data_IF_008322748783
#
_entry.id   IF_008322748783
#
_cell.length_a   1.000
_cell.length_b   1.000
_cell.length_c   1.000
_cell.angle_alpha   90.00
_cell.angle_beta   90.00
_cell.angle_gamma   90.00
#
_symmetry.space_group_name_H-M   'P 1'
#
loop_
_entity.id
_entity.type
_entity.pdbx_description
1 polymer ?
#
# COMPACT_ATOMS: atom_id res chain seq x y z
N UNK A 1 74.84 58.66 2.51
CA UNK A 1 75.54 59.05 1.85
C UNK A 1 74.19 58.02 0.85
N UNK A 2 73.58 58.74 -0.46
CA UNK A 2 74.82 58.81 -1.87
C UNK A 2 75.08 57.29 -2.26
N UNK A 3 74.79 56.61 -3.41
CA UNK A 3 74.59 57.00 -4.83
C UNK A 3 73.99 55.65 -5.26
N UNK A 4 72.93 55.36 -6.34
CA UNK A 4 73.35 56.28 -7.55
C UNK A 4 72.31 56.18 -8.83
N UNK A 5 72.11 57.05 -9.55
CA UNK A 5 71.32 57.29 -10.72
C UNK A 5 72.03 56.59 -12.00
N UNK A 6 71.09 56.32 -12.93
CA UNK A 6 70.72 57.33 -14.19
C UNK A 6 69.44 56.60 -14.93
N UNK A 7 69.31 57.29 -16.52
CA UNK A 7 67.81 56.98 -16.53
C UNK A 7 67.83 56.35 -17.51
N UNK A 8 66.18 56.17 -18.17
CA UNK A 8 65.92 56.95 -19.56
C UNK A 8 64.01 56.72 -19.83
N UNK A 9 63.54 57.47 -20.57
CA UNK A 9 62.78 58.17 -21.14
C UNK A 9 61.90 57.81 -22.19
N UNK A 10 60.56 57.84 -22.77
CA UNK A 10 59.70 57.92 -23.75
C UNK A 10 59.19 56.38 -23.91
N UNK A 11 58.11 55.92 -24.99
CA UNK A 11 57.03 56.08 -25.28
C UNK A 11 56.30 55.29 -25.65
N UNK A 12 54.81 54.92 -25.75
CA UNK A 12 53.89 54.14 -26.71
C UNK A 12 54.52 53.35 -27.72
N UNK A 13 53.59 52.39 -28.45
CA UNK A 13 51.99 52.00 -28.28
C UNK A 13 51.99 50.69 -28.73
N UNK A 14 50.81 50.15 -29.05
CA UNK A 14 49.33 50.19 -29.33
C UNK A 14 48.45 49.24 -29.05
N UNK A 15 47.17 49.27 -28.52
CA UNK A 15 46.13 48.81 -28.77
C UNK A 15 46.24 47.16 -29.24
N UNK A 16 44.84 45.99 -28.28
CA UNK A 16 43.77 46.03 -28.97
C UNK A 16 42.60 45.39 -27.52
N UNK A 17 41.80 45.77 -27.19
CA UNK A 17 40.60 45.62 -27.11
C UNK A 17 40.00 44.43 -25.82
N UNK A 18 39.14 44.43 -25.06
CA UNK A 18 38.06 45.30 -24.68
C UNK A 18 37.25 45.61 -23.43
N UNK A 19 37.02 46.90 -22.99
CA UNK A 19 35.39 46.97 -22.52
C UNK A 19 34.81 46.23 -22.04
N UNK A 20 33.71 46.35 -21.34
CA UNK A 20 33.08 47.58 -20.58
C UNK A 20 32.33 47.25 -19.93
N UNK A 21 31.21 47.85 -18.80
CA UNK A 21 32.07 48.97 -17.93
C UNK A 21 31.13 48.59 -16.39
N UNK A 22 31.21 49.74 -15.60
CA UNK A 22 30.26 50.24 -14.18
C UNK A 22 30.12 51.10 -13.86
N UNK A 23 29.15 51.70 -14.54
CA UNK A 23 28.72 52.87 -13.85
C UNK A 23 27.64 53.15 -12.51
N UNK A 24 27.66 53.80 -11.52
CA UNK A 24 26.70 53.96 -10.12
C UNK A 24 26.51 55.60 -10.22
N UNK A 25 25.07 55.76 -10.58
CA UNK A 25 24.39 56.55 -10.80
C UNK A 25 23.13 57.53 -9.46
N UNK A 26 23.46 57.48 -8.75
CA UNK A 26 22.33 58.72 -8.07
C UNK A 26 20.76 58.58 -7.69
N UNK A 27 20.97 57.57 -6.30
CA UNK A 27 19.80 58.38 -5.66
C UNK A 27 18.40 59.07 -6.20
N UNK A 28 17.51 58.26 -5.42
CA UNK A 28 15.83 58.92 -5.52
C UNK A 28 15.47 57.76 -4.72
N UNK A 29 14.78 58.92 -3.94
CA UNK A 29 13.87 58.81 -2.81
C UNK A 29 12.59 57.77 -2.52
N UNK A 30 12.86 57.61 -0.97
CA UNK A 30 12.01 56.15 -0.09
C UNK A 30 10.62 57.04 -0.44
N UNK A 31 9.33 56.87 -1.44
CA UNK A 31 8.31 57.09 -1.20
C UNK A 31 7.36 56.46 -2.71
N UNK A 32 7.06 55.29 -2.87
CA UNK A 32 6.13 54.18 -2.95
C UNK A 32 5.86 53.28 -3.19
N UNK A 33 4.84 52.17 -2.79
CA UNK A 33 5.06 50.59 -2.61
C UNK A 33 4.25 50.16 -3.78
N UNK A 34 5.44 49.77 -4.55
CA UNK A 34 4.56 49.05 -5.89
C UNK A 34 3.92 47.32 -5.01
N UNK A 35 2.98 47.37 -5.28
CA UNK A 35 2.80 46.03 -5.55
C UNK A 35 3.00 45.26 -6.57
N UNK A 36 2.67 44.19 -6.53
CA UNK A 36 3.04 43.56 -8.41
C UNK A 36 4.47 43.27 -8.47
N UNK A 37 5.34 42.72 -7.67
CA UNK A 37 6.48 41.74 -8.28
C UNK A 37 5.83 40.20 -8.83
N UNK A 38 5.82 40.13 -10.03
CA UNK A 38 5.50 38.86 -10.35
C UNK A 38 6.07 37.59 -9.77
N UNK A 39 4.96 36.61 -8.78
CA UNK A 39 5.82 35.76 -8.28
C UNK A 39 6.73 34.44 -9.16
N UNK A 40 7.59 34.39 -8.98
CA UNK A 40 8.49 33.32 -9.79
C UNK A 40 8.00 32.20 -9.67
N UNK A 41 6.86 32.14 -10.58
CA UNK A 41 6.18 31.34 -11.38
C UNK A 41 7.23 29.76 -12.02
N UNK A 42 7.61 28.83 -10.97
CA UNK A 42 8.78 28.03 -11.42
C UNK A 42 7.73 27.04 -12.60
N UNK A 43 8.27 26.32 -13.13
CA UNK A 43 8.34 25.97 -14.45
C UNK A 43 6.98 24.28 -14.15
N UNK A 44 5.76 24.21 -14.71
CA UNK A 44 5.51 22.93 -13.90
C UNK A 44 5.94 21.86 -14.78
N UNK A 45 6.67 21.04 -13.94
CA UNK A 45 7.29 20.04 -14.23
C UNK A 45 6.32 18.68 -14.23
N UNK A 46 6.59 18.44 -15.43
CA UNK A 46 5.25 17.22 -16.43
C UNK A 46 5.72 15.81 -15.91
N UNK A 47 4.50 15.45 -15.00
CA UNK A 47 4.30 14.07 -14.66
C UNK A 47 5.39 13.32 -15.65
N UNK A 48 5.66 12.30 -14.52
CA UNK A 48 6.70 10.80 -15.42
C UNK A 48 6.11 10.24 -16.61
N UNK A 49 6.55 9.59 -17.58
CA UNK A 49 5.11 8.83 -18.46
C UNK A 49 5.13 7.68 -17.32
N UNK A 50 4.00 6.69 -17.73
CA UNK A 50 3.58 5.70 -17.30
C UNK A 50 5.17 4.39 -16.85
N UNK A 51 5.33 3.91 -15.65
CA UNK A 51 6.26 2.75 -15.59
C UNK A 51 5.42 1.26 -16.54
N UNK A 52 6.26 0.70 -16.73
CA UNK A 52 5.36 -0.67 -16.72
C UNK A 52 4.89 -1.28 -15.78
N UNK A 53 5.61 -1.41 -14.58
CA UNK A 53 4.62 -1.70 -13.83
C UNK A 53 3.47 -1.05 -12.97
N UNK A 54 3.23 0.39 -13.51
CA UNK A 54 2.07 0.96 -13.48
C UNK A 54 0.78 0.95 -14.28
N UNK A 55 1.47 0.49 -15.38
CA UNK A 55 0.69 -0.11 -16.46
C UNK A 55 -0.26 -1.60 -16.28
N UNK A 56 0.90 -2.45 -15.93
CA UNK A 56 0.29 -4.00 -15.22
C UNK A 56 -0.64 -3.71 -14.48
N UNK A 57 -0.55 -3.08 -13.19
CA UNK A 57 -1.20 -2.68 -11.94
C UNK A 57 -2.73 -2.44 -12.87
N UNK A 58 -2.39 -1.24 -13.60
CA UNK A 58 -4.10 -0.68 -14.09
C UNK A 58 -4.76 -1.69 -15.13
N UNK A 59 -3.76 -2.79 -15.78
CA UNK A 59 -4.40 -3.52 -16.75
C UNK A 59 -5.03 -4.44 -15.77
N UNK A 60 -4.72 -4.81 -14.66
CA UNK A 60 -5.13 -6.20 -13.50
C UNK A 60 -6.44 -5.12 -13.45
N UNK A 61 -6.46 -4.21 -12.09
CA UNK A 61 -7.76 -3.50 -11.85
C UNK A 61 -8.73 -3.51 -13.13
N UNK A 62 -8.38 -3.09 -14.67
CA UNK A 62 -9.48 -2.99 -15.58
C UNK A 62 -9.86 -4.30 -15.85
N UNK A 63 -9.38 -5.45 -16.27
CA UNK A 63 -9.72 -6.57 -16.87
C UNK A 63 -10.42 -7.35 -15.12
N UNK A 64 -10.05 -6.81 -14.27
CA UNK A 64 -10.81 -7.73 -12.99
C UNK A 64 -12.18 -7.10 -12.45
N UNK A 65 -12.43 -5.34 -12.48
CA UNK A 65 -13.40 -4.73 -12.33
C UNK A 65 -14.36 -4.08 -13.37
N UNK A 66 -13.60 -3.90 -14.55
CA UNK A 66 -14.14 -3.04 -16.09
C UNK A 66 -13.66 -1.77 -15.53
N UNK A 67 -14.68 -0.42 -16.52
CA UNK A 67 -14.50 0.73 -15.76
C UNK A 67 -14.90 1.12 -14.69
N UNK A 68 -14.45 1.33 -13.61
CA UNK A 68 -14.67 1.96 -11.67
C UNK A 68 -14.71 3.09 -12.10
N UNK A 69 -15.64 3.90 -11.12
CA UNK A 69 -15.51 5.36 -10.37
C UNK A 69 -13.99 6.03 -10.13
N UNK A 70 -14.11 6.70 -10.32
CA UNK A 70 -12.79 7.88 -9.83
C UNK A 70 -12.87 8.01 -8.24
N UNK A 71 -14.11 7.46 -7.71
CA UNK A 71 -14.47 7.28 -6.42
C UNK A 71 -14.28 5.95 -6.23
N UNK A 72 -14.16 4.61 -6.81
CA UNK A 72 -13.77 3.48 -6.58
C UNK A 72 -12.82 3.36 -5.31
N UNK A 73 -12.70 2.35 -4.19
CA UNK A 73 -12.09 2.34 -3.12
C UNK A 73 -11.29 1.46 -3.79
N UNK A 74 -10.87 0.91 -4.69
CA UNK A 74 -9.94 0.32 -5.44
C UNK A 74 -8.78 0.97 -6.20
N UNK A 75 -9.70 1.65 -7.15
CA UNK A 75 -8.61 3.00 -7.90
C UNK A 75 -8.36 4.32 -6.98
N UNK A 76 -8.58 3.94 -5.76
CA UNK A 76 -8.25 5.23 -4.94
C UNK A 76 -6.56 4.69 -4.53
N UNK A 77 -7.15 3.40 -3.94
CA UNK A 77 -5.96 2.54 -3.14
C UNK A 77 -4.84 2.51 -4.47
N UNK A 78 -4.93 2.16 -5.63
CA UNK A 78 -4.16 1.82 -6.45
C UNK A 78 -3.34 3.30 -6.56
N UNK A 79 -4.29 4.57 -6.93
CA UNK A 79 -3.73 5.47 -7.20
C UNK A 79 -2.69 6.78 -5.64
N UNK A 80 -3.48 5.88 -4.68
CA UNK A 80 -2.19 6.05 -3.27
C UNK A 80 -1.20 5.81 -3.78
N UNK A 81 -1.15 4.04 -3.33
CA UNK A 81 0.36 3.61 -3.41
C UNK A 81 0.79 4.08 -4.54
N UNK A 82 0.67 3.94 -6.00
CA UNK A 82 1.71 4.59 -6.58
C UNK A 82 2.21 6.02 -6.31
N UNK A 83 1.88 6.99 -5.94
CA UNK A 83 1.61 7.93 -5.38
C UNK A 83 3.06 7.92 -4.26
N UNK A 84 2.86 7.53 -3.55
CA UNK A 84 3.61 6.91 -2.13
C UNK A 84 4.65 6.27 -2.54
N UNK A 85 4.66 5.37 -3.42
CA UNK A 85 5.82 5.12 -4.30
C UNK A 85 6.89 5.57 -4.78
N UNK A 86 5.95 6.75 -5.56
CA UNK A 86 6.83 7.77 -6.72
C UNK A 86 7.40 8.80 -5.54
N UNK A 87 6.65 9.24 -4.18
CA UNK A 87 7.68 9.94 -2.88
C UNK A 87 8.45 9.98 -2.37
N UNK A 88 8.28 8.08 -2.25
CA UNK A 88 9.76 7.76 -1.62
C UNK A 88 10.40 7.48 -2.24
N UNK A 89 10.36 7.65 -4.00
CA UNK A 89 11.59 7.24 -5.01
C UNK A 89 12.33 8.87 -5.13
N UNK A 90 11.60 9.88 -5.50
CA UNK A 90 11.80 11.15 -5.98
C UNK A 90 11.51 12.26 -4.82
N UNK A 91 11.48 12.30 -3.70
CA UNK A 91 10.92 13.07 -2.36
C UNK A 91 9.68 13.79 -2.76
N UNK A 92 9.08 13.69 -3.69
CA UNK A 92 7.94 14.71 -4.26
C UNK A 92 6.89 14.25 -5.21
N UNK A 93 5.75 14.49 -4.78
CA UNK A 93 4.68 14.23 -5.62
C UNK A 93 3.75 15.27 -6.21
N UNK A 94 3.23 15.57 -7.58
CA UNK A 94 2.56 16.23 -7.97
C UNK A 94 0.94 16.22 -7.83
N UNK A 95 -0.01 16.58 -7.24
CA UNK A 95 -1.26 16.60 -7.20
C UNK A 95 -1.78 15.92 -8.65
N UNK A 96 -1.40 15.92 -9.55
CA UNK A 96 -1.95 15.59 -10.87
C UNK A 96 -0.89 14.37 -11.14
N UNK A 97 -0.27 13.99 -10.65
CA UNK A 97 0.60 12.34 -10.62
C UNK A 97 -0.20 11.14 -10.13
N UNK A 98 -0.89 10.14 -10.73
CA UNK A 98 -1.51 9.07 -10.67
C UNK A 98 -3.03 8.92 -9.95
N UNK A 99 -3.32 10.70 -9.62
CA UNK A 99 -4.17 10.42 -9.06
C UNK A 99 -5.57 10.24 -9.42
N UNK A 100 -6.49 9.94 -8.70
CA UNK A 100 -7.69 8.76 -9.11
C UNK A 100 -8.28 9.39 -10.31
N UNK A 101 -7.96 10.88 -11.23
CA UNK A 101 -8.20 11.06 -12.51
C UNK A 101 -7.47 10.40 -13.41
N UNK A 102 -6.26 10.09 -13.04
CA UNK A 102 -5.37 9.94 -13.88
C UNK A 102 -5.50 8.38 -14.36
N UNK A 103 -5.87 7.54 -13.11
CA UNK A 103 -6.10 6.24 -13.05
C UNK A 103 -7.11 6.08 -13.89
N UNK A 104 -8.07 6.76 -13.55
CA UNK A 104 -9.54 6.19 -13.77
C UNK A 104 -9.44 6.40 -15.75
N UNK A 105 -8.67 7.84 -16.02
CA UNK A 105 -7.92 7.87 -17.73
C UNK A 105 -6.93 7.06 -17.80
N UNK A 106 -6.28 6.16 -16.87
CA UNK A 106 -5.62 4.66 -17.66
C UNK A 106 -6.67 3.58 -17.63
N UNK A 107 -7.18 3.40 -16.92
CA UNK A 107 -8.52 2.39 -17.63
C UNK A 107 -8.75 2.83 -18.63
N UNK A 108 -9.46 3.77 -19.05
CA UNK A 108 -10.08 4.07 -20.25
C UNK A 108 -9.75 3.71 -21.20
N UNK A 109 -8.07 4.11 -21.21
CA UNK A 109 -7.17 3.72 -22.52
C UNK A 109 -7.37 2.00 -22.39
N UNK A 110 -7.32 1.26 -21.70
CA UNK A 110 -7.28 -0.07 -21.63
C UNK A 110 -8.84 -0.46 -22.31
N UNK A 111 -10.03 -0.22 -21.96
CA UNK A 111 -11.59 -0.07 -21.96
C UNK A 111 -11.64 0.14 -23.88
N UNK A 112 -10.64 1.22 -24.44
CA UNK A 112 -10.51 1.64 -25.76
C UNK A 112 -9.51 0.31 -26.43
N UNK A 113 -9.24 -0.78 -26.12
CA UNK A 113 -8.30 -1.44 -26.35
C UNK A 113 -9.02 -2.94 -26.31
N UNK A 114 -9.91 -3.02 -25.80
CA UNK A 114 -10.54 -4.30 -25.17
C UNK A 114 -12.15 -4.32 -26.44
N UNK A 115 -11.49 -5.51 -27.06
CA UNK A 115 -13.12 -5.56 -27.96
C UNK A 115 -14.10 -6.25 -27.68
N UNK A 116 -14.26 -6.51 -26.04
CA UNK A 116 -15.70 -6.83 -25.76
C UNK A 116 -16.47 -5.49 -25.46
N UNK A 117 -15.43 -4.79 -24.70
CA UNK A 117 -15.87 -3.46 -24.84
C UNK A 117 -17.18 -2.63 -25.19
N UNK A 118 -18.53 -1.97 -24.83
CA UNK A 118 -19.31 -1.98 -24.96
C UNK A 118 -19.25 -0.06 -24.80
N UNK A 119 -18.41 0.17 -25.35
CA UNK A 119 -18.13 1.97 -25.19
C UNK A 119 -17.66 2.48 -26.79
N UNK A 120 -17.70 4.13 -26.16
CA UNK A 120 -16.77 5.01 -27.46
C UNK A 120 -15.55 5.24 -26.19
N UNK A 121 -14.62 4.05 -26.83
CA UNK A 121 -13.24 4.61 -26.29
C UNK A 121 -12.24 5.53 -27.18
N UNK A 122 -11.82 6.78 -26.01
CA UNK A 122 -11.19 8.09 -26.74
C UNK A 122 -9.76 7.35 -27.38
N UNK A 123 -9.47 7.20 -28.72
CA UNK A 123 -8.89 6.85 -29.21
C UNK A 123 -6.94 7.59 -28.98
N UNK A 124 -6.89 6.95 -28.13
CA UNK A 124 -4.62 7.07 -28.50
C UNK A 124 -4.39 6.55 -27.20
N UNK A 125 -4.62 4.62 -26.68
CA UNK A 125 -3.83 3.85 -26.16
C UNK A 125 -1.91 4.62 -26.41
N UNK A 126 -1.37 4.40 -24.96
CA UNK A 126 -0.04 4.80 -25.49
C UNK A 126 0.92 3.51 -26.03
N UNK A 127 1.81 3.77 -26.80
CA UNK A 127 2.78 1.88 -27.13
C UNK A 127 2.82 1.18 -26.29
N UNK A 128 2.95 1.32 -25.05
CA UNK A 128 3.16 0.43 -23.93
C UNK A 128 1.43 -0.32 -23.36
N UNK A 129 0.83 0.84 -23.36
CA UNK A 129 -0.43 0.26 -23.27
C UNK A 129 -0.75 -1.04 -23.98
N UNK A 130 -0.44 -0.85 -25.75
CA UNK A 130 -0.84 -1.31 -26.19
C UNK A 130 -0.06 -3.23 -26.33
N UNK A 131 1.30 -2.57 -25.51
CA UNK A 131 2.46 -3.93 -25.81
C UNK A 131 1.64 -4.52 -24.46
N UNK A 132 1.39 -3.55 -23.13
CA UNK A 132 0.70 -4.43 -21.94
C UNK A 132 -0.48 -5.58 -22.40
N UNK A 133 -1.12 -4.38 -23.23
CA UNK A 133 -2.73 -5.59 -23.23
C UNK A 133 -2.26 -6.59 -24.59
N UNK A 134 -1.82 -6.28 -25.14
CA UNK A 134 -1.24 -7.63 -25.99
C UNK A 134 -0.93 -8.78 -25.38
N UNK A 135 0.16 -8.29 -24.60
CA UNK A 135 1.26 -9.31 -23.56
C UNK A 135 0.17 -10.34 -22.73
N UNK A 136 -1.39 -9.56 -21.81
CA UNK A 136 -1.92 -10.21 -20.85
C UNK A 136 -3.15 -10.04 -20.91
N UNK A 137 -4.04 -9.54 -22.02
CA UNK A 137 -5.36 -9.87 -22.09
C UNK A 137 -5.80 -10.74 -22.29
N UNK A 138 -4.75 -12.06 -22.91
CA UNK A 138 -5.62 -13.33 -23.38
C UNK A 138 -5.11 -14.26 -22.33
N UNK A 139 -4.58 -13.87 -21.11
CA UNK A 139 -3.95 -14.88 -19.80
C UNK A 139 -3.79 -14.20 -18.43
N UNK A 140 -4.69 -14.29 -17.61
CA UNK A 140 -5.26 -13.64 -16.58
C UNK A 140 -3.87 -13.93 -15.14
N UNK A 141 -3.46 -15.09 -15.71
CA UNK A 141 -2.51 -15.39 -14.67
C UNK A 141 -1.28 -15.40 -14.30
N UNK A 142 -0.96 -14.82 -15.55
CA UNK A 142 0.40 -14.69 -16.53
C UNK A 142 0.43 -13.00 -15.94
N UNK A 143 -0.87 -12.16 -15.41
CA UNK A 143 -1.17 -10.73 -15.34
C UNK A 143 -1.12 -10.77 -14.13
N UNK A 144 -1.64 -11.59 -13.12
CA UNK A 144 -1.81 -11.54 -11.69
C UNK A 144 -0.64 -11.86 -11.23
N UNK A 145 0.32 -13.04 -11.64
CA UNK A 145 1.76 -13.03 -11.60
C UNK A 145 2.58 -11.73 -11.62
N UNK A 146 2.51 -11.08 -12.95
CA UNK A 146 3.40 -9.88 -13.27
C UNK A 146 2.92 -8.88 -12.09
N UNK A 147 1.51 -8.64 -11.96
CA UNK A 147 0.56 -7.24 -10.89
C UNK A 147 1.84 -7.80 -9.81
N UNK A 148 1.59 -8.60 -8.96
CA UNK A 148 2.54 -9.39 -7.84
C UNK A 148 3.66 -8.88 -7.58
N UNK A 149 4.85 -9.13 -8.79
CA UNK A 149 6.02 -8.50 -9.16
C UNK A 149 5.89 -7.40 -9.36
N UNK A 150 5.21 -6.75 -9.91
CA UNK A 150 4.89 -5.03 -10.31
C UNK A 150 4.46 -4.34 -8.48
N UNK A 151 3.92 -5.13 -7.73
CA UNK A 151 3.38 -4.65 -6.18
C UNK A 151 5.08 -4.88 -5.85
N UNK A 152 5.43 -5.50 -5.32
CA UNK A 152 6.97 -5.93 -4.72
C UNK A 152 7.78 -4.88 -5.43
N UNK A 153 7.63 -3.99 -6.48
CA UNK A 153 8.98 -3.32 -6.92
C UNK A 153 8.33 -1.96 -6.40
N UNK A 154 7.08 -1.57 -6.01
CA UNK A 154 6.79 -0.01 -4.99
C UNK A 154 7.43 -0.74 -3.35
N UNK A 155 7.71 0.43 -3.35
CA UNK A 155 8.18 0.51 -1.50
C UNK A 155 7.18 0.41 -0.61
N UNK A 156 6.85 -1.03 0.42
CA UNK A 156 6.20 -0.70 0.98
C UNK A 156 5.88 0.76 1.77
N UNK A 157 4.72 0.98 2.30
CA UNK A 157 4.63 2.19 2.70
C UNK A 157 4.32 2.04 4.15
N UNK A 158 5.60 2.46 4.16
CA UNK A 158 6.07 2.78 5.66
C UNK A 158 4.99 4.33 6.20
N UNK A 159 3.92 4.33 6.39
CA UNK A 159 2.96 4.87 6.96
C UNK A 159 1.72 3.90 7.38
N UNK A 160 2.13 4.01 9.01
CA UNK A 160 0.94 3.11 9.37
C UNK A 160 -0.44 3.82 9.27
N UNK A 161 -1.73 3.71 8.17
CA UNK A 161 -3.06 4.79 8.15
C UNK A 161 -3.77 3.92 8.84
N UNK A 162 -4.48 4.17 9.92
CA UNK A 162 -4.74 3.08 10.67
C UNK A 162 -6.11 2.20 9.77
N UNK A 163 -6.15 1.18 9.68
CA UNK A 163 -7.43 0.32 9.36
C UNK A 163 -7.80 0.24 10.38
N UNK A 164 -9.08 0.73 10.57
CA UNK A 164 -10.05 0.91 11.32
C UNK A 164 -10.61 -0.58 12.13
N UNK A 165 -10.47 -0.64 13.58
CA UNK A 165 -10.86 -1.52 14.28
C UNK A 165 -12.54 -2.08 14.31
N UNK A 166 -12.46 -3.27 13.76
CA UNK A 166 -14.38 -2.95 13.82
C UNK A 166 -14.46 -4.00 15.20
N UNK A 167 -15.75 -3.77 15.79
CA UNK A 167 -15.79 -4.44 17.09
C UNK A 167 -16.06 -6.53 16.92
N UNK A 168 -15.78 -7.06 17.89
CA UNK A 168 -15.25 -8.45 17.63
C UNK A 168 -17.32 -8.74 17.69
N UNK A 169 -17.92 -8.91 17.07
CA UNK A 169 -19.32 -8.81 16.69
C UNK A 169 -19.92 -10.12 17.08
N UNK A 170 -21.35 -10.29 17.40
CA UNK A 170 -21.54 -11.65 17.23
C UNK A 170 -22.12 -12.32 16.50
N UNK A 171 -21.76 -12.85 15.23
CA UNK A 171 -22.50 -13.12 14.80
C UNK A 171 -23.33 -12.59 13.06
N UNK A 172 -23.19 -12.33 13.02
CA UNK A 172 -23.79 -11.74 11.59
C UNK A 172 -23.09 -12.09 10.27
N UNK A 173 -23.06 -12.57 9.35
CA UNK A 173 -24.44 -13.48 9.18
C UNK A 173 -24.90 -13.31 7.52
N UNK A 174 -24.02 -13.16 6.93
CA UNK A 174 -24.74 -12.51 5.36
C UNK A 174 -23.11 -13.12 4.66
N UNK A 175 -23.59 -14.34 4.11
CA UNK A 175 -23.27 -15.13 2.96
C UNK A 175 -23.48 -15.96 2.30
N UNK A 176 -23.92 -16.04 0.81
CA UNK A 176 -25.09 -16.30 0.00
C UNK A 176 -25.77 -17.81 0.10
N UNK A 177 -26.84 -18.37 0.06
CA UNK A 177 -27.70 -19.11 0.49
C UNK A 177 -27.74 -20.87 -0.11
N UNK A 178 -26.77 -21.19 0.52
CA UNK A 178 -26.75 -22.84 0.58
C UNK A 178 -26.79 -23.00 1.87
N UNK A 179 -27.35 -24.63 1.77
CA UNK A 179 -28.22 -25.63 3.52
C UNK A 179 -26.90 -25.43 4.01
N UNK A 180 -26.19 -24.64 5.07
CA UNK A 180 -25.34 -24.78 5.80
C UNK A 180 -25.72 -25.80 6.82
N UNK A 181 -24.85 -26.86 7.07
CA UNK A 181 -25.05 -27.85 7.77
C UNK A 181 -25.03 -27.50 9.90
N UNK A 182 -25.71 -28.64 10.42
CA UNK A 182 -25.57 -28.06 11.80
C UNK A 182 -24.04 -28.25 12.35
N UNK A 183 -23.15 -28.84 11.94
CA UNK A 183 -22.03 -29.27 12.31
C UNK A 183 -21.42 -28.17 12.28
N UNK A 184 -21.18 -27.44 10.79
CA UNK A 184 -20.73 -26.25 10.43
C UNK A 184 -20.87 -24.97 11.14
N UNK A 185 -22.31 -24.67 11.33
CA UNK A 185 -22.88 -23.48 12.07
C UNK A 185 -22.40 -23.82 13.54
N UNK A 186 -22.28 -25.47 14.28
CA UNK A 186 -21.83 -25.47 15.87
C UNK A 186 -20.18 -25.15 15.83
N UNK A 187 -19.53 -25.23 14.94
CA UNK A 187 -17.95 -25.01 14.90
C UNK A 187 -17.93 -23.70 14.95
N UNK A 188 -19.02 -22.94 14.20
CA UNK A 188 -18.34 -21.77 13.70
C UNK A 188 -19.21 -20.69 15.31
N UNK A 189 -20.03 -21.17 15.72
CA UNK A 189 -19.93 -20.32 17.10
C UNK A 189 -19.54 -20.88 18.31
N UNK A 190 -18.53 -21.41 18.15
CA UNK A 190 -17.46 -22.54 18.86
C UNK A 190 -16.03 -21.49 18.81
N UNK A 191 -15.85 -21.01 17.70
CA UNK A 191 -14.64 -20.44 17.29
C UNK A 191 -15.47 -18.83 17.54
N UNK A 192 -16.03 -18.38 17.11
CA UNK A 192 -16.76 -17.15 17.64
C UNK A 192 -16.50 -16.86 19.47
N UNK A 193 -17.15 -17.97 20.34
CA UNK A 193 -17.09 -17.88 21.41
C UNK A 193 -15.67 -17.84 21.97
N UNK A 194 -14.70 -18.90 21.15
CA UNK A 194 -13.61 -18.51 22.02
C UNK A 194 -12.68 -17.41 21.56
N UNK A 195 -13.04 -16.85 20.30
CA UNK A 195 -12.33 -15.30 20.19
C UNK A 195 -13.09 -14.57 21.08
N UNK A 196 -14.11 -14.22 21.67
CA UNK A 196 -14.24 -13.29 22.28
C UNK A 196 -14.05 -13.62 24.27
N UNK A 197 -13.51 -15.05 24.66
CA UNK A 197 -12.71 -14.73 25.53
C UNK A 197 -11.46 -14.76 25.53
N UNK A 198 -10.40 -14.83 24.31
CA UNK A 198 -9.32 -14.37 24.32
C UNK A 198 -9.09 -12.99 24.26
N UNK A 199 -9.93 -12.53 23.31
CA UNK A 199 -9.96 -10.99 22.96
C UNK A 199 -10.43 -10.37 24.54
N UNK A 200 -11.35 -11.01 25.58
CA UNK A 200 -11.53 -10.28 27.24
C UNK A 200 -10.37 -10.47 27.48
N UNK A 201 -9.38 -11.75 27.90
CA UNK A 201 -8.20 -11.74 28.21
C UNK A 201 -6.98 -11.18 27.87
N UNK A 202 -6.95 -10.60 26.85
CA UNK A 202 -6.28 -9.46 26.18
C UNK A 202 -6.26 -8.61 26.06
N UNK A 203 -7.83 -8.17 26.52
CA UNK A 203 -8.42 -6.44 26.66
C UNK A 203 -8.16 -6.50 28.31
N UNK A 204 -8.35 -7.58 28.97
CA UNK A 204 -7.57 -6.95 30.54
C UNK A 204 -6.39 -7.00 30.98
N UNK A 205 -5.40 -7.34 30.10
CA UNK A 205 -3.97 -6.90 29.98
C UNK A 205 -3.43 -5.34 28.87
N UNK A 206 -4.92 -4.87 29.07
CA UNK A 206 -4.38 -3.50 28.26
C UNK A 206 -4.29 -3.55 26.87
N UNK A 207 -4.55 -4.69 25.92
CA UNK A 207 -4.58 -4.77 24.92
C UNK A 207 -5.26 -4.61 24.05
N UNK A 208 -5.00 -3.55 23.17
CA UNK A 208 -6.11 -2.85 21.81
C UNK A 208 -6.54 -4.33 21.44
N UNK A 209 -7.39 -4.57 21.06
CA UNK A 209 -8.48 -5.81 19.90
C UNK A 209 -9.64 -5.64 19.39
N UNK A 210 -9.24 -5.93 17.95
CA UNK A 210 -10.88 -5.75 16.94
C UNK A 210 -10.81 -7.06 16.37
N UNK A 211 -11.29 -6.43 15.57
CA UNK A 211 -11.25 -7.22 13.66
C UNK A 211 -10.67 -6.45 12.44
N UNK A 212 -9.87 -7.28 11.41
CA UNK A 212 -9.62 -6.45 10.42
C UNK A 212 -10.91 -6.96 8.73
N UNK A 213 -11.37 -6.03 8.63
CA UNK A 213 -11.91 -6.94 7.27
C UNK A 213 -11.19 -6.28 6.08
N UNK A 214 -10.54 -7.45 4.95
CA UNK A 214 -9.96 -6.98 3.89
C UNK A 214 -11.08 -7.47 2.73
N UNK A 215 -11.48 -6.14 1.54
CA UNK A 215 -12.36 -6.34 0.72
C UNK A 215 -11.89 -6.90 -0.25
N UNK A 216 -11.72 -8.19 -1.05
CA UNK A 216 -11.19 -8.72 -2.19
C UNK A 216 -12.42 -8.49 -3.03
N UNK A 217 -11.68 -8.96 -4.08
CA UNK A 217 -12.23 -8.90 -5.80
C UNK A 217 -13.74 -9.28 -6.07
N UNK A 218 -13.82 -10.67 -5.52
CA UNK A 218 -15.21 -11.37 -5.04
C UNK A 218 -16.04 -11.90 -3.90
N UNK A 219 -14.85 -11.45 -2.79
CA UNK A 219 -15.71 -12.24 -1.47
C UNK A 219 -14.96 -10.93 -0.13
N UNK A 220 -15.73 -10.96 0.92
CA UNK A 220 -15.01 -10.07 2.10
C UNK A 220 -14.22 -11.27 2.68
N UNK A 221 -12.99 -11.07 3.05
CA UNK A 221 -12.07 -11.72 4.32
C UNK A 221 -12.36 -10.96 5.13
N UNK A 222 -12.81 -11.91 6.58
CA UNK A 222 -12.32 -11.36 7.40
C UNK A 222 -11.80 -11.82 8.85
N UNK A 223 -10.69 -11.57 9.39
CA UNK A 223 -9.76 -11.92 10.56
C UNK A 223 -10.70 -11.95 11.67
N UNK A 224 -10.27 -13.07 12.30
CA UNK A 224 -10.73 -13.66 13.55
C UNK A 224 -10.55 -12.57 14.69
N UNK A 225 -9.41 -12.28 15.02
CA UNK A 225 -8.83 -11.21 16.30
C UNK A 225 -7.67 -10.42 15.36
N UNK A 226 -7.74 -9.49 15.82
CA UNK A 226 -6.51 -8.32 15.79
C UNK A 226 -6.06 -7.88 17.13
N UNK A 227 -4.96 -8.16 17.46
CA UNK A 227 -4.73 -7.20 18.46
C UNK A 227 -3.18 -6.38 17.97
N UNK A 228 -3.78 -4.91 18.08
CA UNK A 228 -3.28 -3.62 17.63
C UNK A 228 -2.05 -3.20 18.14
N UNK A 229 -2.15 -4.03 19.87
CA UNK A 229 -0.93 -3.62 20.40
C UNK A 229 0.20 -4.54 20.18
N UNK A 230 0.49 -5.36 19.96
CA UNK A 230 1.24 -6.88 19.60
C UNK A 230 1.58 -6.90 17.73
N UNK A 231 0.97 -5.95 17.08
CA UNK A 231 0.87 -5.96 15.74
C UNK A 231 0.54 -7.56 15.17
N UNK A 232 -0.59 -8.77 16.21
CA UNK A 232 -0.86 -10.05 15.29
C UNK A 232 -2.21 -9.88 15.44
N UNK A 233 -2.09 -10.86 14.15
CA UNK A 233 -3.19 -11.58 13.36
C UNK A 233 -3.44 -12.46 13.56
N UNK A 234 -4.65 -13.26 14.82
CA UNK A 234 -5.21 -14.15 14.85
C UNK A 234 -6.44 -14.86 14.18
N UNK A 235 -6.11 -15.80 14.04
CA UNK A 235 -7.05 -17.14 13.67
C UNK A 235 -7.54 -18.04 14.35
N UNK A 236 -8.78 -18.49 14.90
CA UNK A 236 -9.07 -19.44 15.38
C UNK A 236 -9.63 -20.71 14.87
N UNK A 237 -9.74 -21.39 15.52
CA UNK A 237 -10.52 -23.09 14.99
C UNK A 237 -11.36 -23.74 16.01
N UNK A 238 -12.04 -24.19 16.02
CA UNK A 238 -13.26 -24.88 17.05
C UNK A 238 -12.55 -26.25 17.59
N UNK A 239 -11.82 -26.90 17.01
CA UNK A 239 -10.96 -28.44 17.02
C UNK A 239 -9.51 -28.12 17.06
N UNK A 240 -8.77 -28.97 17.71
CA UNK A 240 -7.20 -29.16 17.67
C UNK A 240 -6.82 -30.24 16.93
N UNK A 241 -6.71 -30.37 15.77
CA UNK A 241 -6.18 -31.19 14.32
C UNK A 241 -5.72 -30.32 13.32
N UNK A 242 -4.61 -31.16 12.89
CA UNK A 242 -3.40 -31.23 11.76
C UNK A 242 -4.14 -30.07 10.42
N UNK A 243 -5.49 -30.55 9.98
CA UNK A 243 -6.07 -30.02 8.70
C UNK A 243 -6.46 -28.43 9.75
N UNK A 244 -6.94 -28.57 10.85
CA UNK A 244 -7.32 -26.93 10.82
C UNK A 244 -6.51 -25.82 11.06
N UNK A 245 -5.38 -26.19 11.52
CA UNK A 245 -4.16 -25.54 11.89
C UNK A 245 -3.59 -25.28 10.49
N UNK A 246 -3.51 -26.09 9.41
CA UNK A 246 -3.09 -25.76 8.00
C UNK A 246 -4.16 -24.98 7.40
N UNK A 247 -5.54 -25.25 7.75
CA UNK A 247 -6.33 -24.17 6.84
C UNK A 247 -5.71 -22.95 7.74
N UNK A 248 -5.79 -22.53 9.06
CA UNK A 248 -5.62 -21.66 10.10
C UNK A 248 -4.71 -20.97 9.69
N UNK A 249 -3.58 -21.43 9.31
CA UNK A 249 -1.92 -21.07 8.71
C UNK A 249 -2.44 -20.28 7.28
N UNK A 250 -3.37 -21.53 6.04
CA UNK A 250 -3.46 -20.28 4.87
C UNK A 250 -4.08 -19.35 5.20
N UNK A 251 -5.47 -18.91 5.77
CA UNK A 251 -6.10 -17.75 6.18
C UNK A 251 -4.89 -17.14 6.45
N UNK A 252 -4.69 -17.06 7.43
CA UNK A 252 -3.23 -16.17 7.96
C UNK A 252 -2.31 -15.31 6.71
N UNK A 253 -1.80 -16.17 6.42
CA UNK A 253 -0.75 -15.85 5.12
C UNK A 253 -1.95 -14.84 4.22
N UNK A 254 -3.15 -15.46 3.77
CA UNK A 254 -4.37 -14.50 2.95
C UNK A 254 -4.28 -12.64 3.90
N UNK A 255 -4.85 -12.93 4.92
CA UNK A 255 -5.16 -11.76 5.79
C UNK A 255 -3.60 -10.82 5.74
N UNK A 256 -2.69 -12.06 6.01
CA UNK A 256 -1.42 -11.08 5.71
C UNK A 256 -0.43 -10.79 4.65
N UNK A 257 -0.85 -11.31 3.56
CA UNK A 257 -1.06 -10.13 2.09
C UNK A 257 -1.33 -8.93 2.11
N UNK A 258 -2.67 -9.07 2.39
CA UNK A 258 -3.64 -8.12 2.26
C UNK A 258 -3.84 -6.86 3.52
N UNK A 259 -2.90 -7.39 4.93
CA UNK A 259 -2.65 -5.89 5.86
C UNK A 259 -1.34 -5.44 5.25
N UNK A 260 -1.82 -3.92 5.75
CA UNK A 260 -0.59 -3.15 6.17
C UNK A 260 0.39 -3.07 6.96
N UNK A 261 1.29 -3.08 6.32
CA UNK A 261 2.89 -3.66 7.60
C UNK A 261 2.89 -4.59 7.43
N UNK A 262 3.91 -5.15 8.70
CA UNK A 262 4.05 -6.03 9.39
C UNK A 262 3.38 -6.41 10.13
N UNK A 263 2.90 -8.21 9.77
CA UNK A 263 2.33 -8.38 11.00
C UNK A 263 2.11 -9.87 11.25
N UNK A 264 2.46 -10.27 12.24
CA UNK A 264 2.64 -11.24 13.34
C UNK A 264 1.27 -12.44 12.57
N UNK A 265 1.52 -13.63 13.16
CA UNK A 265 0.33 -14.62 12.98
C UNK A 265 0.12 -15.35 14.27
N UNK A 266 -1.05 -15.75 14.12
CA UNK A 266 -1.18 -16.61 15.49
C UNK A 266 -2.48 -17.64 15.44
N UNK A 267 -2.38 -18.59 15.53
CA UNK A 267 -3.28 -19.67 15.46
C UNK A 267 -4.03 -19.56 16.86
N UNK A 268 -5.00 -19.54 17.05
CA UNK A 268 -5.92 -19.72 18.59
C UNK A 268 -6.72 -20.79 18.83
N UNK A 269 -6.26 -21.96 19.55
CA UNK A 269 -7.11 -22.89 19.94
C UNK A 269 -7.66 -23.55 21.02
N UNK A 270 -8.97 -24.17 21.22
CA UNK A 270 -9.59 -24.45 22.26
C UNK A 270 -9.15 -25.35 23.34
N UNK A 271 -7.76 -25.93 23.07
CA UNK A 271 -7.17 -26.59 24.00
C UNK A 271 -5.69 -26.89 23.61
N UNK A 272 -4.83 -26.88 24.45
CA UNK A 272 -3.43 -27.41 24.28
C UNK A 272 -3.07 -28.65 23.07
N UNK A 273 -2.35 -27.99 21.62
CA UNK A 273 -2.21 -28.48 21.07
C UNK A 273 -0.75 -30.01 21.24
N UNK A 274 -0.59 -31.06 20.37
CA UNK A 274 0.41 -31.84 20.68
C UNK A 274 1.46 -30.84 20.21
N UNK A 275 2.88 -31.20 20.55
CA UNK A 275 4.34 -30.62 19.90
C UNK A 275 4.76 -30.35 18.77
N UNK A 276 3.97 -31.67 17.70
CA UNK A 276 3.94 -31.14 16.60
C UNK A 276 3.79 -30.12 15.72
N UNK A 277 2.17 -29.71 16.09
CA UNK A 277 1.40 -28.62 15.79
C UNK A 277 1.91 -27.06 16.26
N UNK A 278 2.58 -27.88 17.06
CA UNK A 278 3.28 -25.88 17.66
C UNK A 278 4.57 -25.89 17.16
N UNK A 279 5.46 -27.09 16.82
CA UNK A 279 6.54 -27.25 15.60
C UNK A 279 5.79 -26.39 14.38
N UNK A 280 5.30 -26.98 13.86
CA UNK A 280 4.47 -26.86 12.46
C UNK A 280 3.83 -24.83 12.55
N UNK A 281 3.28 -24.86 13.43
CA UNK A 281 3.44 -23.15 13.64
C UNK A 281 4.40 -22.41 13.81
N UNK A 282 5.57 -22.53 14.66
CA UNK A 282 6.67 -21.93 14.94
C UNK A 282 7.76 -22.02 13.66
N UNK A 283 7.96 -22.93 12.77
CA UNK A 283 8.18 -23.68 11.58
C UNK A 283 7.74 -22.67 10.32
N UNK A 284 6.27 -21.90 10.29
CA UNK A 284 6.12 -20.57 9.60
C UNK A 284 5.93 -19.35 10.01
N UNK A 285 6.94 -19.23 11.42
CA UNK A 285 6.79 -17.75 12.14
C UNK A 285 5.64 -17.65 12.92
N UNK A 286 4.25 -18.66 12.85
CA UNK A 286 3.22 -18.50 13.48
C UNK A 286 2.94 -18.60 15.41
N UNK A 287 2.95 -17.79 16.26
CA UNK A 287 2.71 -17.99 17.29
C UNK A 287 1.06 -18.63 17.78
N UNK A 288 0.87 -19.58 18.73
CA UNK A 288 0.00 -20.06 18.99
C UNK A 288 -0.84 -20.06 20.51
N UNK A 289 -1.88 -19.90 20.24
CA UNK A 289 -2.58 -19.44 21.91
C UNK A 289 -3.90 -20.78 21.70
N UNK A 290 -3.78 -20.95 23.08
CA UNK A 290 -4.71 -21.97 23.95
C UNK A 290 -5.23 -21.57 25.07
N UNK A 291 -6.77 -21.89 25.59
CA UNK A 291 -7.05 -22.12 26.75
C UNK A 291 -6.61 -22.92 27.80
N UNK A 292 -6.17 -22.31 29.11
CA UNK A 292 -5.90 -23.42 29.99
C UNK A 292 -6.57 -24.65 30.61
N UNK A 293 -6.27 -25.82 30.42
CA UNK A 293 -7.24 -26.89 30.97
C UNK A 293 -7.81 -26.52 32.93
N UNK A 294 -9.06 -26.33 33.04
CA UNK A 294 -9.78 -25.85 33.92
C UNK A 294 -10.40 -24.66 34.28
N UNK A 295 -9.95 -23.32 33.31
CA UNK A 295 -9.92 -22.14 33.83
C UNK A 295 -10.72 -21.58 32.60
N UNK A 296 -12.10 -20.95 32.91
CA UNK A 296 -12.87 -20.45 31.58
C UNK A 296 -12.31 -19.18 30.79
N UNK A 297 -11.17 -18.18 31.82
CA UNK A 297 -10.74 -17.35 31.56
C UNK A 297 -9.27 -16.82 31.00
N UNK A 298 -8.61 -17.97 30.88
CA UNK A 298 -7.01 -18.15 31.11
C UNK A 298 -6.48 -18.53 29.74
N UNK A 299 -5.31 -18.07 29.39
CA UNK A 299 -4.77 -18.55 27.85
C UNK A 299 -3.26 -18.55 28.29
N UNK A 300 -2.60 -19.48 27.54
CA UNK A 300 -1.47 -19.50 27.47
C UNK A 300 -0.86 -19.30 25.94
N UNK A 301 0.25 -18.40 25.36
CA UNK A 301 0.57 -17.88 24.29
C UNK A 301 1.95 -18.68 24.22
N UNK A 302 2.40 -19.33 23.14
CA UNK A 302 3.79 -19.63 22.41
C UNK A 302 4.13 -18.68 21.86
N UNK A 303 4.79 -17.98 21.63
CA UNK A 303 5.32 -17.12 20.82
C UNK A 303 6.18 -17.71 19.90
N UNK A 304 5.70 -17.76 18.44
CA UNK A 304 7.04 -17.87 17.38
C UNK A 304 8.75 -17.56 18.03
N UNK A 305 9.81 -17.77 17.46
CA UNK A 305 10.98 -17.32 17.93
C UNK A 305 11.63 -17.31 16.67
#
# INVERSE_FOLDING_TARGET
MRERAPPQIALRAEARRASSSIEIGTYCRWDQRPNDAPEAVLPKHANPPWSESERILALELYLRRGMVSKRDPELIALSERLRDAHLAATGAVSETFRNPTGVSLKLANFAALDPEHVGVGMQRGSRGDVETWNQYSGDTDALASAADRALVKLPATNSPGSQPLFPLEESSGHDFQVSVDSAVRTATRREAALVQRFGSWLRAQGHEVGSHRYELESSELRSDLVDTTTTTLWEAKSEVGRNAVRLAIGQLFDYRRHAVGEWSIGVLLPRQPHDDLIALCAYVGASVAWQKSGETTDFTVTTAV
#
